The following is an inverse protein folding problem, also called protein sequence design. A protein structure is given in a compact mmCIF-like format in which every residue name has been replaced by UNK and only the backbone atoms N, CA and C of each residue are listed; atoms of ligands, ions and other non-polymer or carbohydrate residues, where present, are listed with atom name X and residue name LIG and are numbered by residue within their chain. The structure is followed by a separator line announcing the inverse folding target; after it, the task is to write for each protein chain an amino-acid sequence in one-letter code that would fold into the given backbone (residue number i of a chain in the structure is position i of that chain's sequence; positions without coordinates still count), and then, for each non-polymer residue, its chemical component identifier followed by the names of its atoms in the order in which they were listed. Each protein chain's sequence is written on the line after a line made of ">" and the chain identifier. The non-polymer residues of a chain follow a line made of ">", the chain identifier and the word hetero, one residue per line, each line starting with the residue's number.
data_IF_916373889378
#
_entry.id   IF_916373889378
#
_cell.length_a   1.000
_cell.length_b   1.000
_cell.length_c   1.000
_cell.angle_alpha   90.00
_cell.angle_beta   90.00
_cell.angle_gamma   90.00
#
_symmetry.space_group_name_H-M   'P 1'
#
loop_
_entity.id
_entity.type
_entity.pdbx_description
1 polymer ?
#
# COMPACT_ATOMS: atom_id res chain seq x y z
N UNK A 1 14.99 15.94 14.16
CA UNK A 1 14.57 15.70 12.75
C UNK A 1 13.39 15.05 12.67
N UNK A 2 13.87 13.62 13.47
CA UNK A 2 12.49 12.35 13.65
C UNK A 2 11.08 13.42 13.89
N UNK A 3 11.00 13.77 15.19
CA UNK A 3 9.34 14.00 15.92
C UNK A 3 8.82 15.22 14.35
N UNK A 4 9.55 15.83 13.94
CA UNK A 4 9.23 16.73 12.76
C UNK A 4 8.46 16.05 11.71
N UNK A 5 9.37 14.96 11.13
CA UNK A 5 8.91 14.03 10.16
C UNK A 5 7.34 13.41 10.75
N UNK A 6 6.83 12.59 11.81
CA UNK A 6 6.05 12.20 12.38
C UNK A 6 4.86 13.19 12.46
N UNK A 7 5.10 14.42 12.83
CA UNK A 7 3.90 15.27 12.90
C UNK A 7 3.39 16.05 11.35
N UNK A 8 4.73 15.55 10.63
CA UNK A 8 4.31 16.51 8.79
C UNK A 8 4.22 15.52 7.34
N UNK A 9 4.20 13.96 7.88
CA UNK A 9 4.13 13.44 7.04
C UNK A 9 3.42 11.98 7.34
N UNK A 10 3.52 11.74 8.67
CA UNK A 10 2.84 10.28 9.29
C UNK A 10 1.52 10.24 10.19
N UNK A 11 1.19 11.37 11.29
CA UNK A 11 0.34 12.10 11.57
C UNK A 11 -0.89 12.65 10.60
N UNK A 12 -0.63 13.20 9.63
CA UNK A 12 -1.61 14.27 8.65
C UNK A 12 -2.52 13.33 7.63
N UNK A 13 -3.94 13.06 8.04
CA UNK A 13 -5.08 11.98 6.90
C UNK A 13 -4.64 12.35 5.34
N UNK A 14 -3.86 13.31 4.83
CA UNK A 14 -3.82 13.33 3.75
C UNK A 14 -2.76 12.31 2.87
N UNK A 15 -1.81 12.04 3.34
CA UNK A 15 -1.10 10.88 3.04
C UNK A 15 -1.65 9.78 3.67
N UNK A 16 -2.53 9.28 3.84
CA UNK A 16 -3.34 8.05 4.04
C UNK A 16 -4.61 7.94 3.68
N UNK A 17 -5.09 8.98 2.48
CA UNK A 17 -6.16 9.31 1.32
C UNK A 17 -6.19 8.33 0.25
N UNK A 18 -5.12 7.96 0.30
CA UNK A 18 -5.70 6.52 -0.79
C UNK A 18 -5.85 5.19 0.20
N UNK A 19 -5.52 4.69 1.13
CA UNK A 19 -5.72 3.57 1.82
C UNK A 19 -7.39 3.72 2.51
N UNK A 20 -7.49 4.91 2.52
CA UNK A 20 -8.99 5.16 2.65
C UNK A 20 -10.15 5.18 1.81
N UNK A 21 -9.77 5.18 0.78
CA UNK A 21 -10.41 5.20 -0.96
C UNK A 21 -10.64 3.80 -0.76
N UNK A 22 -9.75 3.15 -0.76
CA UNK A 22 -9.56 1.65 -0.58
C UNK A 22 -10.32 0.75 0.49
N UNK A 23 -10.27 1.01 1.68
CA UNK A 23 -10.80 0.55 2.39
C UNK A 23 -12.68 0.66 2.24
N UNK A 24 -12.69 2.17 1.62
CA UNK A 24 -14.46 2.47 1.49
C UNK A 24 -14.71 1.89 0.55
N UNK A 25 -14.39 1.44 -0.49
CA UNK A 25 -14.59 0.81 -2.10
C UNK A 25 -14.90 -0.32 -1.91
N UNK A 26 -13.76 -1.27 -0.90
CA UNK A 26 -14.35 -2.66 -0.20
C UNK A 26 -15.39 -2.87 0.38
N UNK A 27 -15.45 -2.10 1.52
CA UNK A 27 -16.86 -1.66 2.55
C UNK A 27 -17.94 -1.78 1.92
N UNK A 28 -18.10 -0.73 1.21
CA UNK A 28 -18.78 -0.67 0.13
C UNK A 28 -19.61 -1.86 -0.42
N UNK A 29 -18.34 -2.78 -1.19
CA UNK A 29 -18.59 -3.76 -1.88
C UNK A 29 -19.34 -4.61 -1.44
N UNK A 30 -18.48 -4.72 0.02
CA UNK A 30 -19.27 -6.00 0.78
C UNK A 30 -20.54 -5.51 1.09
N UNK A 31 -21.19 -4.38 1.04
CA UNK A 31 -22.00 -3.35 2.31
C UNK A 31 -23.24 -4.34 1.22
N UNK A 32 -22.67 -4.07 -0.50
CA UNK A 32 -23.47 -3.83 -1.14
C UNK A 32 -24.03 -5.28 -1.86
N UNK A 33 -23.11 -6.45 -1.66
CA UNK A 33 -23.34 -7.60 -2.25
C UNK A 33 -22.56 -8.41 -1.15
N UNK A 34 -23.21 -9.04 -0.49
CA UNK A 34 -23.59 -9.67 0.53
C UNK A 34 -23.08 -11.47 0.16
N UNK A 35 -23.71 -11.27 -0.88
CA UNK A 35 -23.43 -13.08 -1.49
C UNK A 35 -22.59 -12.86 -2.05
N UNK A 36 -21.72 -11.81 -1.89
CA UNK A 36 -20.51 -11.97 -3.50
C UNK A 36 -19.50 -13.03 -3.09
N UNK A 37 -19.73 -14.16 -4.40
CA UNK A 37 -18.83 -15.41 -4.68
C UNK A 37 -17.38 -14.97 -5.42
N UNK A 38 -16.49 -14.91 -4.67
CA UNK A 38 -15.00 -14.97 -5.86
C UNK A 38 -14.99 -16.37 -6.41
N UNK A 39 -14.44 -16.26 -7.87
CA UNK A 39 -13.89 -17.68 -8.23
C UNK A 39 -12.85 -18.27 -7.75
N UNK A 40 -12.75 -19.45 -7.87
CA UNK A 40 -11.21 -19.72 -6.88
C UNK A 40 -9.82 -19.03 -8.15
N UNK A 41 -10.24 -18.36 -9.08
CA UNK A 41 -8.99 -17.71 -10.18
C UNK A 41 -9.07 -16.45 -9.83
N UNK A 42 -10.37 -16.10 -9.62
CA UNK A 42 -10.07 -14.33 -8.96
C UNK A 42 -9.59 -14.28 -7.45
N UNK A 43 -9.57 -15.48 -6.37
CA UNK A 43 -9.01 -15.22 -5.20
C UNK A 43 -7.69 -15.66 -5.16
N UNK A 44 -6.93 -16.80 -6.11
CA UNK A 44 -5.71 -16.89 -6.28
C UNK A 44 -4.98 -16.02 -7.09
N UNK A 45 -5.68 -15.22 -8.21
CA UNK A 45 -5.02 -13.63 -8.72
C UNK A 45 -4.91 -12.52 -7.53
N UNK A 46 -6.01 -12.78 -6.82
CA UNK A 46 -5.79 -11.73 -5.31
C UNK A 46 -4.87 -12.16 -4.62
N UNK A 47 -4.64 -13.14 -4.26
CA UNK A 47 -3.29 -13.78 -2.96
C UNK A 47 -2.32 -13.70 -3.77
N UNK A 48 -2.30 -13.82 -4.97
CA UNK A 48 -0.20 -13.79 -5.19
C UNK A 48 -0.10 -12.37 -5.72
N UNK A 49 -1.16 -11.59 -6.35
CA UNK A 49 -1.11 -9.94 -6.30
C UNK A 49 -0.90 -8.99 -4.91
N UNK A 50 -1.53 -9.69 -3.96
CA UNK A 50 -1.14 -9.29 -2.38
C UNK A 50 0.11 -9.37 -1.85
N UNK A 51 0.61 -10.60 -1.89
CA UNK A 51 1.75 -11.22 -1.54
C UNK A 51 2.93 -10.42 -2.30
N UNK A 52 2.90 -10.13 -3.68
CA UNK A 52 3.61 -9.38 -4.49
C UNK A 52 3.61 -7.90 -4.10
N UNK A 53 2.20 -7.60 -4.04
CA UNK A 53 2.70 -5.88 -3.68
C UNK A 53 2.97 -5.88 -1.86
N UNK A 54 2.89 -6.57 -0.86
CA UNK A 54 3.87 -6.50 0.13
C UNK A 54 5.45 -6.67 0.14
N UNK A 55 5.60 -7.98 -0.89
CA UNK A 55 6.82 -8.11 -1.03
C UNK A 55 7.98 -7.20 -1.65
N UNK A 56 7.30 -6.52 -2.88
CA UNK A 56 7.69 -5.33 -3.26
C UNK A 56 8.06 -3.72 -2.61
N UNK A 57 6.63 -3.77 -1.76
CA UNK A 57 6.82 -2.42 0.08
C UNK A 57 8.16 -2.93 0.53
N UNK A 58 7.97 -4.25 0.91
CA UNK A 58 9.39 -4.71 1.33
C UNK A 58 10.86 -4.47 1.61
N UNK A 59 10.97 -5.29 0.17
CA UNK A 59 12.08 -5.74 -0.80
C UNK A 59 12.47 -4.37 -1.86
N UNK A 60 11.41 -3.29 -1.90
CA UNK A 60 12.06 -2.16 -3.16
C UNK A 60 12.97 -1.41 -2.52
N UNK A 61 13.35 -1.42 -1.05
CA UNK A 61 13.84 -0.09 -0.33
C UNK A 61 14.98 -0.44 0.19
N UNK A 62 15.13 -2.23 0.03
CA UNK A 62 16.36 -3.30 0.69
C UNK A 62 18.00 -2.43 0.26
N UNK A 63 17.84 -2.21 -1.01
CA UNK A 63 19.20 -1.03 -1.38
C UNK A 63 19.46 -0.37 -0.27
N UNK A 64 18.78 0.64 0.08
CA UNK A 64 18.36 1.86 0.55
C UNK A 64 19.25 1.73 2.28
N UNK A 65 18.37 0.35 3.04
CA UNK A 65 18.65 0.42 4.00
C UNK A 65 19.95 -0.66 4.58
N UNK A 66 20.81 -0.87 3.35
CA UNK A 66 22.07 -1.17 3.17
C UNK A 66 23.06 -0.18 2.94
N UNK A 67 22.53 1.04 2.79
CA UNK A 67 23.34 2.61 2.36
C UNK A 67 23.35 2.99 0.96
N UNK A 68 22.76 2.32 0.19
CA UNK A 68 23.02 2.76 -1.33
C UNK A 68 21.74 4.14 -1.29
N UNK A 69 22.10 5.16 -1.47
CA UNK A 69 21.36 6.70 -1.41
C UNK A 69 20.03 6.42 -2.75
N UNK A 70 19.04 6.53 -2.55
CA UNK A 70 17.76 6.62 -3.08
C UNK A 70 18.05 7.42 -4.32
N UNK A 71 17.72 7.21 -5.55
CA UNK A 71 17.51 8.04 -6.75
C UNK A 71 15.84 8.90 -6.36
N UNK A 72 16.23 10.30 -7.33
CA UNK A 72 14.71 11.21 -7.05
C UNK A 72 13.51 10.17 -7.77
N UNK A 73 13.72 9.36 -8.72
CA UNK A 73 12.65 8.82 -9.17
C UNK A 73 12.22 7.64 -8.64
N UNK A 74 12.95 6.84 -7.56
CA UNK A 74 12.98 5.57 -6.69
C UNK A 74 12.34 6.36 -5.34
N UNK A 75 13.00 7.26 -5.13
CA UNK A 75 11.87 8.20 -3.59
C UNK A 75 10.42 8.68 -4.31
N UNK A 76 10.44 9.32 -4.98
CA UNK A 76 8.57 9.58 -5.67
C UNK A 76 7.91 8.54 -5.74
N UNK A 77 8.42 7.44 -6.80
CA UNK A 77 7.31 6.36 -6.67
C UNK A 77 7.18 5.84 -5.29
N UNK A 78 8.27 5.27 -4.37
CA UNK A 78 8.19 4.70 -3.08
C UNK A 78 7.20 5.66 -2.42
N UNK A 79 7.48 7.01 -2.02
CA UNK A 79 6.54 7.92 -1.33
C UNK A 79 5.48 8.06 -1.22
N UNK A 80 5.07 7.96 -2.67
CA UNK A 80 3.43 8.02 -3.49
C UNK A 80 2.85 7.00 -3.45
N UNK A 81 3.14 5.27 -3.35
CA UNK A 81 2.75 4.05 -3.61
C UNK A 81 2.95 3.19 -2.50
N UNK A 82 3.96 3.29 -1.99
CA UNK A 82 4.38 2.20 -0.73
C UNK A 82 2.68 2.16 0.02
N UNK A 83 1.88 3.32 0.53
CA UNK A 83 1.04 3.10 1.32
C UNK A 83 -0.15 2.21 0.98
N UNK A 84 -0.47 2.89 -0.40
CA UNK A 84 -1.79 1.99 -1.09
C UNK A 84 -1.44 0.76 -1.85
N UNK A 85 -0.05 0.20 -1.97
CA UNK A 85 0.45 -1.04 -2.18
C UNK A 85 0.47 -1.93 -1.49
N UNK A 86 0.48 -1.45 0.07
CA UNK A 86 0.57 -2.24 1.26
C UNK A 86 -1.14 -2.79 1.63
N UNK A 87 -1.79 -1.68 2.05
CA UNK A 87 -3.24 -1.73 1.59
C UNK A 87 -3.87 -2.49 0.62
N UNK A 88 -3.38 -2.49 -0.71
CA UNK A 88 -4.30 -3.73 -1.50
C UNK A 88 -3.86 -4.71 -1.11
N UNK A 89 -2.87 -5.17 -0.26
CA UNK A 89 -2.14 -6.85 0.23
C UNK A 89 -2.40 -7.19 1.64
N UNK A 90 -3.20 -6.16 2.47
CA UNK A 90 -3.82 -6.28 3.56
C UNK A 90 -5.44 -6.37 3.14
#
# INVERSE_FOLDING_TARGET
>A
QRIQYWANMYFKPFSHAGPYCIGLMVGYLLATKPNLKLSLLTRLIGWCSAIACNLAVLYGVYEWNIGRDPKLVETLLYSSLHRVAWTLGV
#
